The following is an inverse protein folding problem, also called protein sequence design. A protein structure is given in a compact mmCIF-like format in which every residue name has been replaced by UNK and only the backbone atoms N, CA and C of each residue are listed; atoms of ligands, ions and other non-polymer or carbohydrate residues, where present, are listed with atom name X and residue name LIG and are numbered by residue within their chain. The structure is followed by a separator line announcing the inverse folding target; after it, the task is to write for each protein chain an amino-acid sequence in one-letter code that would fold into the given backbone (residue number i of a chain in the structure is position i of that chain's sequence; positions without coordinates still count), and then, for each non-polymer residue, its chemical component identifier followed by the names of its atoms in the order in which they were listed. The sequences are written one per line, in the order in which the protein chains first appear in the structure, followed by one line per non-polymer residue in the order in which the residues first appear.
data_IF_783159436420
#
_entry.id   IF_783159436420
#
_cell.length_a   1.000
_cell.length_b   1.000
_cell.length_c   1.000
_cell.angle_alpha   90.00
_cell.angle_beta   90.00
_cell.angle_gamma   90.00
#
_symmetry.space_group_name_H-M   'P 1'
#
loop_
_entity.id
_entity.type
_entity.pdbx_description
1 polymer ?
#
# COMPACT_ATOMS: atom_id res chain seq x y z
N UNK A 1 36.84 5.20 -3.62
CA UNK A 1 35.27 5.53 -3.99
C UNK A 1 34.51 6.34 -2.61
N UNK A 2 34.45 7.14 -2.84
CA UNK A 2 33.17 8.45 -1.54
C UNK A 2 32.19 7.87 -2.13
N UNK A 3 31.29 7.14 -1.77
CA UNK A 3 29.98 7.08 -2.36
C UNK A 3 29.01 8.41 -1.27
N UNK A 4 28.69 9.48 -2.32
CA UNK A 4 27.86 10.69 -2.17
C UNK A 4 27.34 10.29 -0.53
N UNK A 5 27.28 11.40 -0.06
CA UNK A 5 26.19 11.63 1.25
C UNK A 5 24.84 11.46 0.87
N UNK A 6 24.49 11.73 -0.26
CA UNK A 6 23.09 11.83 -0.94
C UNK A 6 22.86 10.12 -1.16
N UNK A 7 23.77 9.50 -1.62
CA UNK A 7 23.45 8.18 -1.85
C UNK A 7 23.34 7.13 -0.48
N UNK A 8 24.11 7.70 0.44
CA UNK A 8 24.24 6.86 1.81
C UNK A 8 22.46 7.04 2.84
N UNK A 9 21.91 8.98 2.49
CA UNK A 9 20.38 8.95 3.07
C UNK A 9 19.61 8.19 2.32
N UNK A 10 19.35 7.99 0.59
CA UNK A 10 18.28 7.15 0.08
C UNK A 10 18.74 6.10 0.36
N UNK A 11 19.39 5.12 0.71
CA UNK A 11 19.89 3.93 0.88
C UNK A 11 19.48 3.73 2.77
N UNK A 12 19.65 4.68 3.50
CA UNK A 12 18.78 4.28 4.87
C UNK A 12 17.47 4.59 4.45
N UNK A 13 17.25 5.45 4.27
CA UNK A 13 15.76 6.06 3.83
C UNK A 13 14.99 4.52 3.12
N UNK A 14 15.50 4.09 2.37
CA UNK A 14 15.15 2.88 1.52
C UNK A 14 14.85 1.59 2.54
N UNK A 15 16.18 1.25 3.34
CA UNK A 15 15.95 0.50 4.42
C UNK A 15 14.82 0.13 4.91
N UNK A 16 14.99 1.84 5.87
CA UNK A 16 13.75 1.91 6.87
C UNK A 16 12.43 1.62 6.23
N UNK A 17 11.98 1.87 5.13
CA UNK A 17 10.74 1.28 4.40
C UNK A 17 10.58 -0.09 4.24
N UNK A 18 11.42 -0.54 3.71
CA UNK A 18 11.82 -2.08 3.20
C UNK A 18 11.20 -2.42 4.78
N UNK A 19 12.27 -2.33 5.60
CA UNK A 19 11.78 -2.91 7.30
C UNK A 19 10.53 -2.98 7.75
N UNK A 20 10.27 -1.75 7.44
CA UNK A 20 8.86 -0.88 7.90
C UNK A 20 7.78 -2.16 6.93
N UNK A 21 7.38 -2.48 6.19
CA UNK A 21 6.67 -3.05 4.68
C UNK A 21 6.78 -4.79 5.10
N UNK A 22 7.67 -4.61 6.15
CA UNK A 22 8.06 -6.76 6.14
C UNK A 22 7.35 -7.35 7.49
N UNK A 23 6.69 -6.52 8.21
CA UNK A 23 6.09 -6.71 9.52
C UNK A 23 5.11 -7.21 9.58
N UNK A 24 4.13 -6.99 8.24
CA UNK A 24 2.82 -7.64 7.95
C UNK A 24 1.54 -7.10 7.49
N UNK A 25 0.72 -7.17 7.02
CA UNK A 25 -0.30 -6.61 6.12
C UNK A 25 -0.88 -5.01 6.70
N UNK A 26 -1.07 -5.24 7.44
CA UNK A 26 -1.75 -3.81 8.57
C UNK A 26 -0.85 -2.73 8.12
N UNK A 27 0.48 -2.98 8.32
CA UNK A 27 1.79 -1.74 7.90
C UNK A 27 2.15 -1.94 6.29
N UNK A 28 1.77 -2.66 5.75
CA UNK A 28 1.60 -2.15 3.97
C UNK A 28 0.68 -1.09 4.21
N UNK A 29 -0.14 -1.20 4.37
CA UNK A 29 -2.02 -1.17 4.41
C UNK A 29 -1.78 0.46 4.89
N UNK A 30 -0.79 0.72 6.50
CA UNK A 30 -0.62 1.91 6.84
C UNK A 30 0.34 2.64 6.12
N UNK A 31 1.47 2.53 5.72
CA UNK A 31 2.35 2.81 4.48
C UNK A 31 1.18 3.62 3.50
N UNK A 32 0.60 2.53 2.89
CA UNK A 32 -0.16 3.44 1.69
C UNK A 32 -1.56 4.66 1.90
N UNK A 33 -1.88 4.22 2.82
CA UNK A 33 -3.20 5.26 3.87
C UNK A 33 -1.89 6.37 3.99
N UNK A 34 -0.86 6.64 4.34
CA UNK A 34 0.63 7.58 4.47
C UNK A 34 0.68 8.45 2.87
N UNK A 35 1.13 7.34 1.62
CA UNK A 35 1.64 7.76 0.48
C UNK A 35 0.32 8.63 0.03
N UNK A 36 -0.86 7.72 -0.12
CA UNK A 36 -2.41 8.91 -0.33
C UNK A 36 -2.41 10.20 0.71
N UNK A 37 -2.24 9.91 1.85
CA UNK A 37 -2.00 11.39 2.52
C UNK A 37 -1.22 12.56 1.93
N UNK A 38 -0.06 11.75 2.05
CA UNK A 38 1.08 12.79 1.10
C UNK A 38 0.79 13.22 -0.09
N UNK A 39 0.02 12.74 -0.92
CA UNK A 39 -0.44 12.85 -2.34
C UNK A 39 -1.79 13.73 -2.30
N UNK A 40 -2.14 13.73 -1.57
CA UNK A 40 -3.27 14.64 -1.35
C UNK A 40 -3.03 15.71 -0.40
N UNK A 41 -2.01 16.13 0.14
CA UNK A 41 -1.43 17.55 0.84
C UNK A 41 -0.61 17.83 -0.30
N UNK A 42 0.25 17.50 -0.97
CA UNK A 42 0.81 17.65 -2.30
C UNK A 42 0.01 18.31 -3.74
N UNK A 43 -1.07 17.74 -3.73
CA UNK A 43 -2.23 18.06 -4.38
C UNK A 43 -2.69 19.51 -4.46
N UNK A 44 -3.30 19.48 -2.83
CA UNK A 44 -3.74 20.43 -2.03
C UNK A 44 -3.04 22.15 -2.44
N UNK A 45 -1.70 21.62 -2.06
CA UNK A 45 -0.48 23.18 -2.30
C UNK A 45 -0.37 23.58 -3.38
N UNK A 46 -0.38 22.74 -4.00
CA UNK A 46 -0.31 22.71 -6.17
C UNK A 46 -1.29 23.39 -6.28
N UNK A 47 -2.59 22.87 -6.06
CA UNK A 47 -4.09 23.54 -6.46
C UNK A 47 -3.93 25.01 -5.68
N UNK A 48 -3.29 25.40 -5.21
CA UNK A 48 -3.81 26.90 -4.00
C UNK A 48 -2.52 27.40 -4.35
N UNK A 49 -1.67 27.23 -5.28
CA UNK A 49 -0.39 28.02 -6.45
C UNK A 49 -0.87 27.92 -7.93
N UNK A 50 -1.17 27.19 -8.26
CA UNK A 50 -2.14 27.44 -9.88
C UNK A 50 -3.55 28.00 -9.76
N UNK A 51 -4.39 28.09 -8.54
CA UNK A 51 -5.56 28.37 -8.83
C UNK A 51 -5.88 29.39 -7.70
N UNK A 52 -5.16 30.70 -7.76
CA UNK A 52 -5.24 31.54 -6.44
C UNK A 52 -6.75 32.03 -6.02
N UNK A 53 -7.93 31.47 -6.79
CA UNK A 53 -9.23 31.68 -6.43
C UNK A 53 -9.71 29.93 -5.42
N UNK A 54 -8.76 29.44 -5.39
CA UNK A 54 -8.91 28.04 -4.56
C UNK A 54 -7.86 27.94 -3.41
N UNK A 55 -8.16 28.85 -2.25
CA UNK A 55 -6.56 29.66 -1.56
C UNK A 55 -6.83 28.79 -0.55
N UNK A 56 -7.77 27.77 0.20
CA UNK A 56 -8.50 26.86 1.10
C UNK A 56 -7.56 25.82 0.46
N UNK A 57 -6.00 25.67 1.02
CA UNK A 57 -5.22 24.16 0.89
C UNK A 57 -5.87 23.01 1.15
N UNK A 58 -6.79 23.41 2.95
CA UNK A 58 -6.77 21.90 3.28
C UNK A 58 -8.33 20.94 2.55
N UNK A 59 -8.73 22.32 2.01
CA UNK A 59 -10.12 22.16 1.26
C UNK A 59 -9.58 21.18 0.16
N UNK A 60 -8.70 21.59 -0.90
CA UNK A 60 -8.12 21.63 -1.99
C UNK A 60 -7.80 19.80 -1.74
N UNK A 61 -6.64 19.76 -0.50
CA UNK A 61 -6.25 18.60 -0.01
C UNK A 61 -7.37 17.38 0.36
N UNK A 62 -8.44 17.57 1.01
CA UNK A 62 -9.44 16.72 0.97
C UNK A 62 -9.99 16.53 -0.29
N UNK A 63 -10.33 17.35 -1.52
CA UNK A 63 -10.73 16.86 -2.57
C UNK A 63 -9.34 16.41 -3.12
N UNK A 64 -8.53 16.47 -3.28
CA UNK A 64 -7.74 15.41 -3.95
C UNK A 64 -7.45 13.91 -3.03
N UNK A 65 -7.83 13.89 -1.82
CA UNK A 65 -7.90 12.69 -0.90
C UNK A 65 -9.06 11.52 -1.50
N UNK A 66 -10.35 12.43 -1.68
CA UNK A 66 -11.14 11.72 -1.92
C UNK A 66 -11.11 11.19 -3.21
N UNK A 67 -10.71 11.64 -4.01
CA UNK A 67 -9.98 11.22 -5.93
C UNK A 67 -9.16 9.81 -5.52
N UNK A 68 -8.05 10.05 -4.66
CA UNK A 68 -7.45 9.14 -4.45
C UNK A 68 -7.68 7.64 -3.73
N UNK A 69 -8.54 8.09 -2.85
CA UNK A 69 -9.65 6.73 -1.93
C UNK A 69 -10.32 6.41 -2.71
N UNK A 70 -11.44 7.43 -3.38
CA UNK A 70 -12.61 6.70 -4.03
C UNK A 70 -12.94 7.81 -5.67
N UNK A 71 -12.58 7.09 -6.92
CA UNK A 71 -12.23 7.56 -7.94
C UNK A 71 -13.99 8.05 -8.53
N UNK A 72 -14.79 7.52 -7.88
CA UNK A 72 -16.16 8.32 -8.20
C UNK A 72 -16.32 9.53 -7.85
N UNK A 73 -15.40 10.00 -7.23
CA UNK A 73 -15.83 11.32 -7.05
C UNK A 73 -15.67 12.67 -8.44
N UNK A 74 -16.59 13.24 -9.03
CA UNK A 74 -16.38 13.83 -9.77
C UNK A 74 -16.99 15.17 -9.89
N UNK A 75 -16.88 15.76 -8.19
CA UNK A 75 -17.40 16.85 -7.68
C UNK A 75 -16.28 18.09 -8.22
N UNK A 76 -16.51 19.58 -9.12
CA UNK A 76 -16.11 20.81 -8.65
C UNK A 76 -15.23 21.01 -9.36
N UNK A 77 -15.12 20.36 -10.56
CA UNK A 77 -13.97 20.66 -11.47
C UNK A 77 -13.99 22.01 -12.20
N UNK A 78 -14.11 23.17 -11.49
CA UNK A 78 -14.00 24.46 -12.36
C UNK A 78 -12.81 25.22 -12.48
N UNK A 79 -12.25 24.88 -13.97
CA UNK A 79 -10.47 25.34 -14.76
C UNK A 79 -9.83 24.13 -14.85
N UNK A 80 -8.94 24.59 -16.17
CA UNK A 80 -7.82 23.67 -16.65
C UNK A 80 -6.80 23.09 -16.14
N UNK A 81 -6.63 24.17 -14.50
CA UNK A 81 -5.68 23.31 -14.00
C UNK A 81 -5.75 22.06 -12.94
N UNK A 82 -7.79 22.28 -12.62
CA UNK A 82 -8.38 21.31 -11.70
C UNK A 82 -8.18 20.25 -12.34
N UNK A 83 -8.82 20.16 -13.61
CA UNK A 83 -8.88 18.99 -14.72
C UNK A 83 -8.03 17.94 -14.94
N UNK A 84 -6.20 18.41 -15.05
CA UNK A 84 -5.15 17.64 -15.50
C UNK A 84 -4.83 17.62 -13.58
N UNK A 85 -5.04 17.96 -12.70
CA UNK A 85 -4.89 17.71 -11.33
C UNK A 85 -5.84 16.11 -11.38
N UNK A 86 -7.08 16.37 -11.76
CA UNK A 86 -8.31 15.10 -11.51
C UNK A 86 -7.63 14.50 -12.01
N UNK A 87 -7.84 14.01 -13.85
CA UNK A 87 -7.36 13.04 -14.19
C UNK A 87 -5.57 12.39 -13.61
N UNK A 88 -4.68 12.84 -13.62
CA UNK A 88 -3.33 12.35 -12.94
C UNK A 88 -3.99 11.49 -11.35
N UNK A 89 -4.71 12.45 -10.58
CA UNK A 89 -5.17 12.12 -9.35
C UNK A 89 -6.16 10.53 -9.56
N UNK A 90 -6.70 10.81 -10.35
CA UNK A 90 -7.93 9.46 -10.55
C UNK A 90 -7.06 8.41 -11.44
N UNK A 91 -5.80 8.44 -12.07
CA UNK A 91 -5.24 7.44 -12.46
C UNK A 91 -4.61 6.79 -11.46
N UNK A 92 -3.63 7.70 -11.19
CA UNK A 92 -3.08 7.49 -9.97
C UNK A 92 -3.90 7.18 -8.63
N UNK A 93 -4.86 6.70 -7.96
CA UNK A 93 -6.01 6.47 -6.95
C UNK A 93 -6.58 5.14 -7.01
N UNK A 94 -6.50 4.97 -8.78
CA UNK A 94 -7.37 3.61 -8.74
C UNK A 94 -5.77 2.74 -8.52
N UNK A 95 -4.51 3.25 -9.32
CA UNK A 95 -3.53 2.22 -9.31
C UNK A 95 -3.04 2.00 -8.01
N UNK A 96 -2.55 3.39 -7.15
CA UNK A 96 -2.01 2.96 -5.71
C UNK A 96 -3.07 2.56 -4.94
N UNK A 97 -4.73 3.02 -4.55
CA UNK A 97 -5.16 2.14 -3.89
C UNK A 97 -5.77 0.55 -4.28
N UNK A 98 -6.21 0.36 -5.09
CA UNK A 98 -6.85 -0.62 -5.69
C UNK A 98 -5.63 -1.42 -6.11
N UNK A 99 -4.46 -1.45 -6.86
CA UNK A 99 -3.69 -2.24 -7.23
C UNK A 99 -2.59 -2.56 -6.02
N UNK A 100 -2.39 -1.75 -5.02
CA UNK A 100 -2.10 -1.99 -4.19
C UNK A 100 -2.52 -2.70 -2.59
N UNK A 101 -3.95 -2.64 -2.56
CA UNK A 101 -4.82 -3.41 -1.99
C UNK A 101 -4.43 -4.70 -2.17
N UNK A 102 -4.98 -4.74 -3.50
CA UNK A 102 -5.02 -6.35 -4.14
C UNK A 102 -3.74 -7.35 -4.00
N UNK A 103 -2.31 -6.61 -4.15
CA UNK A 103 -1.45 -7.11 -4.14
C UNK A 103 -1.07 -7.40 -2.61
N UNK A 104 -1.48 -6.33 -1.47
CA UNK A 104 -1.31 -6.59 -0.19
C UNK A 104 -2.31 -8.24 0.37
N UNK A 105 -3.44 -7.71 0.14
CA UNK A 105 -4.11 -8.94 0.13
C UNK A 105 -4.26 -10.03 -0.21
N UNK A 106 -3.85 -9.99 -1.35
CA UNK A 106 -3.29 -11.66 -2.53
C UNK A 106 -1.81 -11.66 -1.56
N UNK A 107 -1.06 -11.31 -1.21
CA UNK A 107 -0.03 -11.61 -0.28
C UNK A 107 -0.65 -12.12 1.52
N UNK A 108 -1.37 -11.68 1.69
CA UNK A 108 -1.69 -12.14 3.02
C UNK A 108 -2.19 -13.46 2.92
N UNK A 109 -3.11 -13.28 1.87
CA UNK A 109 -3.93 -15.14 1.88
C UNK A 109 -2.88 -15.88 1.11
N UNK A 110 -2.17 -15.86 0.54
CA UNK A 110 -1.34 -16.70 0.10
C UNK A 110 -0.84 -17.11 1.42
N UNK A 111 -0.49 -15.91 2.62
CA UNK A 111 0.52 -16.71 3.45
C UNK A 111 -0.52 -17.45 4.82
N UNK A 112 -1.31 -16.91 4.75
CA UNK A 112 -2.51 -17.34 5.20
C UNK A 112 -2.77 -18.94 4.65
N UNK A 113 -3.16 -19.25 3.95
CA UNK A 113 -3.15 -20.83 2.76
C UNK A 113 -2.04 -21.54 3.09
N UNK A 114 -0.65 -20.82 3.19
CA UNK A 114 0.31 -21.86 3.19
C UNK A 114 0.30 -22.09 4.57
N UNK A 115 0.15 -21.23 5.76
CA UNK A 115 0.28 -21.73 7.05
C UNK A 115 -1.12 -22.80 7.52
N UNK A 116 -2.05 -22.49 6.93
CA UNK A 116 -3.34 -23.70 6.67
C UNK A 116 -2.85 -25.02 6.53
N UNK A 117 -2.03 -25.11 5.31
CA UNK A 117 -1.34 -26.33 4.15
C UNK A 117 -0.41 -26.98 5.20
N UNK A 118 0.23 -26.50 6.16
CA UNK A 118 1.37 -27.01 6.93
C UNK A 118 0.07 -27.61 8.32
N UNK A 119 -0.96 -28.35 8.10
CA UNK A 119 -1.62 -29.03 8.84
C UNK A 119 -1.27 -28.98 10.22
N UNK A 120 -1.03 -27.88 10.57
CA UNK A 120 -0.76 -27.79 12.66
C UNK A 120 -1.79 -27.22 13.59
N UNK A 121 -3.13 -26.75 12.72
CA UNK A 121 -4.00 -27.49 12.82
C UNK A 121 -3.96 -28.05 14.16
N UNK A 122 -4.34 -28.05 15.91
CA UNK A 122 -4.56 -29.07 16.47
C UNK A 122 -5.41 -30.35 16.31
N UNK A 123 -5.21 -31.60 16.23
CA UNK A 123 -6.07 -32.90 16.00
C UNK A 123 -7.19 -32.58 16.96
N UNK A 124 -8.32 -32.15 16.55
CA UNK A 124 -9.55 -32.45 18.00
C UNK A 124 -10.14 -34.10 18.32
N UNK A 125 -9.23 -34.51 17.10
CA UNK A 125 -10.33 -36.41 16.98
C UNK A 125 -9.49 -36.88 17.83
N UNK A 126 -10.10 -37.81 18.41
CA UNK A 126 -9.69 -39.09 19.50
C UNK A 126 -9.11 -40.22 18.52
N UNK A 127 -8.61 -41.12 18.53
CA UNK A 127 -8.38 -42.24 17.65
C UNK A 127 -7.14 -42.27 16.16
N UNK A 128 -6.65 -41.62 15.92
CA UNK A 128 -6.00 -41.10 14.88
C UNK A 128 -5.06 -41.80 14.91
N UNK A 129 -4.11 -42.53 13.57
CA UNK A 129 -2.80 -43.36 13.80
C UNK A 129 -2.22 -42.07 13.01
N UNK A 130 -1.12 -41.89 13.33
CA UNK A 130 0.07 -40.74 13.02
C UNK A 130 1.03 -41.85 12.04
N UNK A 131 0.90 -41.70 10.90
CA UNK A 131 2.15 -41.83 10.54
C UNK A 131 3.64 -41.37 9.65
N UNK A 132 4.60 -41.10 10.99
CA UNK A 132 5.61 -40.34 10.74
C UNK A 132 6.58 -41.01 9.78
N UNK A 133 6.74 -40.61 8.40
CA UNK A 133 7.61 -41.13 7.64
C UNK A 133 7.28 -42.24 6.59
N UNK A 134 6.59 -41.79 5.45
CA UNK A 134 6.66 -42.64 4.25
C UNK A 134 7.43 -42.37 3.20
N UNK A 135 9.30 -42.78 3.38
CA UNK A 135 10.42 -42.69 2.21
C UNK A 135 11.20 -43.57 2.37
N UNK A 136 11.72 -44.21 1.80
CA UNK A 136 12.95 -44.99 1.06
C UNK A 136 13.87 -44.75 1.93
N UNK A 137 14.04 -43.78 2.58
CA UNK A 137 15.15 -42.89 2.69
C UNK A 137 15.51 -42.71 3.80
N UNK A 138 15.46 -43.46 4.84
CA UNK A 138 16.15 -43.05 6.18
C UNK A 138 17.04 -44.77 6.26
N UNK A 139 18.04 -44.83 7.17
CA UNK A 139 18.54 -45.85 7.21
C UNK A 139 18.35 -46.01 8.70
N UNK A 140 18.11 -47.34 8.84
CA UNK A 140 17.78 -47.85 10.74
C UNK A 140 19.16 -47.92 11.55
#
# INVERSE_FOLDING_TARGET
MKKSASVRLVNYVKYKIERFLIRGPLYQFIFIACVIALLSLASGFLLAEIDKSSSNILANSWWAFLRLSDTGYLGDDQGYGKRVISTLLTVSGAALFLGAFVAIMTQWLNKTMKQLGEGLTPISMKGHIAILGYTNRTPS
#
